data_IF_683228336381
#
_entry.id   IF_683228336381
#
_cell.length_a   1.000
_cell.length_b   1.000
_cell.length_c   1.000
_cell.angle_alpha   90.00
_cell.angle_beta   90.00
_cell.angle_gamma   90.00
#
_symmetry.space_group_name_H-M   'P 1'
#
loop_
_entity.id
_entity.type
_entity.pdbx_description
1 polymer ?
#
# COMPACT_ATOMS: atom_id res chain seq x y z
N UNK A 1 -19.77 -19.89 25.79
CA UNK A 1 -18.34 -20.44 24.76
C UNK A 1 -17.79 -19.47 23.92
N UNK A 2 -18.98 -19.07 22.45
CA UNK A 2 -17.95 -17.90 21.87
C UNK A 2 -17.84 -16.75 21.94
N UNK A 3 -17.87 -16.34 22.92
CA UNK A 3 -17.81 -14.91 23.20
C UNK A 3 -15.87 -15.58 24.00
N UNK A 4 -15.90 -16.25 24.97
CA UNK A 4 -14.58 -16.76 25.00
C UNK A 4 -13.17 -16.89 23.98
N UNK A 5 -14.07 -17.68 22.46
CA UNK A 5 -13.36 -18.41 21.98
C UNK A 5 -12.61 -17.02 21.18
N UNK A 6 -14.05 -16.21 20.91
CA UNK A 6 -13.19 -14.27 20.42
C UNK A 6 -12.80 -13.62 21.38
N UNK A 7 -12.51 -14.17 22.49
CA UNK A 7 -11.18 -13.22 23.40
C UNK A 7 -9.90 -14.44 23.24
N UNK A 8 -10.02 -15.78 22.83
CA UNK A 8 -9.25 -16.42 22.88
C UNK A 8 -8.15 -15.78 21.38
N UNK A 9 -9.35 -15.97 20.20
CA UNK A 9 -8.37 -15.60 18.83
C UNK A 9 -7.91 -13.97 18.99
N UNK A 10 -9.08 -13.44 19.95
CA UNK A 10 -7.87 -11.81 19.91
C UNK A 10 -6.84 -12.24 20.63
N UNK A 11 -6.44 -12.35 22.23
CA UNK A 11 -5.28 -12.72 22.39
C UNK A 11 -4.34 -13.53 21.58
N UNK A 12 -4.96 -14.57 21.08
CA UNK A 12 -4.07 -15.15 20.04
C UNK A 12 -3.15 -14.36 18.59
N UNK A 13 -3.77 -12.89 18.52
CA UNK A 13 -3.53 -12.49 17.20
C UNK A 13 -4.30 -12.97 16.35
N UNK A 14 -5.20 -13.41 16.14
CA UNK A 14 -6.44 -13.88 15.16
C UNK A 14 -7.59 -13.13 14.95
N UNK A 15 -7.91 -11.81 15.85
CA UNK A 15 -9.05 -10.76 16.02
C UNK A 15 -8.84 -9.68 14.95
N UNK A 16 -6.86 -9.82 14.33
CA UNK A 16 -6.61 -8.67 13.73
C UNK A 16 -6.06 -8.94 12.43
N UNK A 17 -6.19 -10.43 12.31
CA UNK A 17 -5.71 -10.66 11.55
C UNK A 17 -6.28 -11.17 9.92
N UNK A 18 -7.46 -10.72 9.93
CA UNK A 18 -7.96 -10.86 8.82
C UNK A 18 -7.82 -9.77 7.23
N UNK A 19 -7.47 -8.42 8.33
CA UNK A 19 -6.89 -7.55 7.22
C UNK A 19 -5.13 -7.61 7.01
N UNK A 20 -4.37 -8.19 7.61
CA UNK A 20 -3.18 -8.36 6.98
C UNK A 20 -2.73 -9.40 6.18
N UNK A 21 -4.08 -10.47 6.23
CA UNK A 21 -3.57 -11.40 5.54
C UNK A 21 -4.03 -11.01 3.55
N UNK A 22 -4.73 -10.17 3.80
CA UNK A 22 -5.37 -9.42 2.36
C UNK A 22 -4.04 -7.86 1.71
N UNK A 23 -3.39 -7.57 2.81
CA UNK A 23 -2.03 -7.07 1.91
C UNK A 23 -1.03 -7.93 1.05
N UNK A 24 -1.01 -7.54 0.25
CA UNK A 24 0.54 -8.15 -1.03
C UNK A 24 1.38 -7.66 -1.22
N UNK A 25 2.99 -7.82 -0.92
CA UNK A 25 3.76 -7.81 -1.94
C UNK A 25 4.40 -8.14 -2.03
N UNK A 26 5.46 -8.08 -3.06
CA UNK A 26 6.25 -8.42 -4.00
C UNK A 26 7.65 -9.06 -3.37
N UNK A 27 8.06 -10.47 -3.08
CA UNK A 27 8.77 -10.52 -2.00
C UNK A 27 10.49 -10.25 -3.18
N UNK A 28 11.86 -10.54 -3.01
CA UNK A 28 12.55 -10.04 -3.63
C UNK A 28 12.96 -11.42 -4.66
N UNK A 29 12.68 -10.48 -6.16
CA UNK A 29 12.81 -11.57 -6.84
C UNK A 29 11.87 -11.10 -7.86
N UNK A 30 10.99 -12.45 -8.44
CA UNK A 30 9.93 -12.51 -9.82
C UNK A 30 9.05 -13.13 -9.11
N UNK A 31 7.71 -12.30 -9.56
CA UNK A 31 6.65 -12.49 -8.89
C UNK A 31 5.53 -12.13 -10.22
N UNK A 32 4.60 -13.48 -10.57
CA UNK A 32 3.51 -12.79 -11.69
C UNK A 32 2.25 -12.31 -11.15
N UNK A 33 1.47 -11.74 -11.22
CA UNK A 33 0.05 -11.49 -10.69
C UNK A 33 -0.72 -10.87 -11.70
N UNK A 34 -2.00 -11.53 -11.81
CA UNK A 34 -3.21 -10.79 -12.25
C UNK A 34 -3.65 -9.74 -11.48
N UNK A 35 -3.79 -8.51 -12.32
CA UNK A 35 -4.73 -7.46 -11.48
C UNK A 35 -6.57 -7.60 -12.06
N UNK A 36 -7.40 -7.55 -11.14
CA UNK A 36 -8.52 -8.16 -11.27
C UNK A 36 -9.58 -6.69 -11.38
N UNK A 37 -10.14 -6.81 -12.17
CA UNK A 37 -11.32 -5.49 -12.68
C UNK A 37 -11.90 -5.51 -11.26
N UNK A 38 -12.59 -4.12 -11.36
CA UNK A 38 -13.52 -3.72 -9.96
C UNK A 38 -14.87 -3.22 -10.64
N UNK A 39 -15.88 -3.29 -9.65
CA UNK A 39 -17.13 -3.05 -9.81
C UNK A 39 -17.35 -2.32 -10.70
N UNK A 40 -16.80 -1.30 -10.08
CA UNK A 40 -16.64 0.27 -10.62
C UNK A 40 -15.69 0.82 -11.74
N UNK A 41 -15.58 -0.12 -12.10
CA UNK A 41 -14.27 -0.01 -13.59
C UNK A 41 -13.04 0.35 -13.63
N UNK A 42 -12.86 0.62 -11.75
CA UNK A 42 -11.79 1.26 -11.99
C UNK A 42 -10.25 0.31 -10.74
N UNK A 43 -9.12 -0.48 -11.17
CA UNK A 43 -8.82 -1.10 -10.39
C UNK A 43 -7.70 -0.47 -9.96
N UNK A 44 -7.25 0.63 -10.14
CA UNK A 44 -6.57 1.62 -9.58
C UNK A 44 -6.41 2.65 -8.41
N UNK A 45 -7.21 2.22 -7.52
CA UNK A 45 -7.50 3.21 -6.16
C UNK A 45 -6.84 3.87 -5.20
N UNK A 46 -6.69 5.49 -5.79
CA UNK A 46 -5.90 6.12 -5.27
C UNK A 46 -6.27 6.41 -4.02
N UNK A 47 -5.28 6.22 -2.84
CA UNK A 47 -5.43 6.67 -1.39
C UNK A 47 -4.11 7.86 -0.96
N UNK A 48 -4.53 8.96 0.04
CA UNK A 48 -3.45 9.64 0.40
C UNK A 48 -2.97 9.20 2.13
N UNK A 49 -1.97 9.58 2.47
CA UNK A 49 -1.69 8.73 3.57
C UNK A 49 -1.06 9.73 4.44
N UNK A 50 -1.21 10.23 6.02
CA UNK A 50 -0.29 10.37 6.36
C UNK A 50 0.38 9.17 7.19
N UNK A 51 1.62 9.10 7.67
CA UNK A 51 3.03 8.52 8.05
C UNK A 51 3.42 8.60 9.49
N UNK A 52 3.53 8.24 10.20
CA UNK A 52 5.02 8.65 11.17
C UNK A 52 4.15 9.40 12.42
N UNK A 53 2.87 10.28 11.94
CA UNK A 53 2.68 10.85 13.36
C UNK A 53 1.91 10.35 14.38
N UNK A 54 2.60 10.04 15.59
CA UNK A 54 1.93 9.57 16.58
C UNK A 54 1.93 7.76 16.51
N UNK A 55 3.35 7.58 15.98
CA UNK A 55 3.15 6.20 15.22
C UNK A 55 2.31 5.22 14.73
N UNK A 56 1.38 6.06 14.30
CA UNK A 56 0.46 5.71 13.35
C UNK A 56 0.64 5.83 11.69
N UNK A 57 -0.38 5.21 11.02
CA UNK A 57 -0.43 5.40 9.56
C UNK A 57 -1.74 5.39 9.25
N UNK A 58 -2.82 6.79 8.68
CA UNK A 58 -3.92 7.25 8.78
C UNK A 58 -4.47 7.34 7.71
N UNK A 59 -5.38 7.36 6.92
CA UNK A 59 -6.13 8.13 5.96
C UNK A 59 -6.26 9.71 5.94
N UNK A 60 -5.61 10.43 5.12
CA UNK A 60 -5.72 12.06 5.37
C UNK A 60 -7.60 12.28 5.31
N UNK A 61 -7.77 13.34 6.00
CA UNK A 61 -9.28 13.65 6.08
C UNK A 61 -8.79 14.52 4.81
N UNK A 62 -8.52 15.40 4.09
CA UNK A 62 -8.50 16.69 3.51
C UNK A 62 -8.52 15.94 2.31
N UNK A 63 -7.28 15.14 2.06
CA UNK A 63 -7.23 14.68 0.45
C UNK A 63 -7.54 13.57 0.01
N UNK A 64 -8.42 12.60 0.97
CA UNK A 64 -9.68 11.57 1.12
C UNK A 64 -10.60 12.02 0.63
N UNK A 65 -11.41 12.96 1.54
CA UNK A 65 -12.68 13.25 1.48
C UNK A 65 -12.95 14.73 1.90
N UNK A 66 -11.97 15.63 1.70
CA UNK A 66 -12.17 17.47 1.86
C UNK A 66 -12.36 17.58 3.18
N UNK A 67 -12.16 16.30 3.67
CA UNK A 67 -12.08 17.10 5.31
C UNK A 67 -11.15 18.23 5.77
N UNK A 68 -11.38 18.66 6.87
CA UNK A 68 -10.12 19.60 7.52
C UNK A 68 -9.44 18.49 7.92
N UNK A 69 -8.29 18.49 8.08
CA UNK A 69 -6.54 17.98 8.48
C UNK A 69 -5.86 18.88 9.39
N UNK A 70 -5.83 18.52 10.60
CA UNK A 70 -4.44 19.20 11.32
C UNK A 70 -3.95 18.86 10.94
N UNK A 71 -2.70 17.48 10.45
CA UNK A 71 -1.55 17.23 10.51
C UNK A 71 -0.90 18.28 8.87
N UNK A 72 -2.10 18.08 8.37
CA UNK A 72 -1.73 18.72 6.65
C UNK A 72 -1.93 20.84 7.18
N UNK A 73 -2.37 21.33 7.99
CA UNK A 73 -2.12 22.16 8.40
C UNK A 73 -1.15 22.41 9.15
N UNK A 74 -0.68 21.68 9.77
CA UNK A 74 0.71 21.56 10.54
C UNK A 74 1.67 21.82 9.75
N UNK A 75 1.98 20.54 8.86
CA UNK A 75 2.66 20.56 7.96
C UNK A 75 2.96 22.18 6.79
N UNK A 76 1.67 22.32 6.39
CA UNK A 76 1.87 23.85 6.19
C UNK A 76 2.34 24.98 7.00
N UNK A 77 2.06 25.01 8.24
CA UNK A 77 2.81 26.41 8.69
C UNK A 77 4.19 25.93 9.09
N UNK A 78 4.82 24.59 9.18
CA UNK A 78 6.30 24.28 9.01
C UNK A 78 7.19 24.77 7.77
N UNK A 79 6.34 24.47 6.71
CA UNK A 79 7.03 24.92 5.15
C UNK A 79 6.93 26.41 5.61
N UNK A 80 5.75 27.21 5.92
CA UNK A 80 5.55 28.46 5.68
C UNK A 80 7.05 29.25 6.51
N UNK A 81 7.79 28.53 7.35
CA UNK A 81 8.38 28.63 8.35
C UNK A 81 9.74 29.34 7.80
N UNK A 82 9.71 28.12 6.91
CA UNK A 82 10.62 28.28 5.92
C UNK A 82 12.15 28.12 6.23
N UNK A 83 12.41 27.86 7.28
CA UNK A 83 14.15 27.17 7.70
C UNK A 83 13.96 25.35 7.31
N UNK A 84 15.09 25.00 6.82
CA UNK A 84 15.82 23.92 6.35
C UNK A 84 14.93 22.44 7.24
N UNK A 85 15.36 23.21 8.41
CA UNK A 85 14.57 21.79 9.73
C UNK A 85 12.67 21.78 9.30
N UNK A 86 12.07 23.36 9.86
CA UNK A 86 10.97 23.21 9.69
C UNK A 86 10.59 22.57 7.86
N UNK A 87 10.94 22.72 6.88
CA UNK A 87 11.10 22.24 5.75
C UNK A 87 11.22 20.50 5.51
N UNK A 88 11.96 20.04 6.42
CA UNK A 88 11.87 18.83 6.26
C UNK A 88 11.14 18.06 7.05
N UNK A 89 11.11 18.86 8.17
CA UNK A 89 10.37 18.03 9.11
C UNK A 89 8.90 18.17 8.42
N UNK A 90 8.16 19.45 7.15
CA UNK A 90 6.88 19.30 6.54
C UNK A 90 6.58 18.30 5.61
N UNK A 91 8.00 18.29 5.49
CA UNK A 91 7.89 17.38 3.99
C UNK A 91 7.88 15.31 4.32
N UNK A 92 7.84 15.18 5.78
CA UNK A 92 7.58 13.85 6.55
C UNK A 92 6.32 13.79 6.86
N UNK A 93 5.58 15.29 6.96
CA UNK A 93 4.18 14.84 7.58
C UNK A 93 3.00 15.23 6.69
N UNK A 94 3.59 15.73 4.91
CA UNK A 94 2.68 15.73 4.23
C UNK A 94 2.07 14.55 4.02
N UNK A 95 0.89 14.24 3.47
CA UNK A 95 0.18 12.99 2.53
C UNK A 95 1.03 12.74 1.88
N UNK A 96 1.16 11.39 2.11
CA UNK A 96 2.00 10.34 0.56
C UNK A 96 0.41 9.55 -0.35
N UNK A 97 0.64 9.68 -1.48
CA UNK A 97 -0.54 9.48 -2.22
C UNK A 97 0.53 7.83 -2.46
N UNK A 98 -0.66 7.28 -2.45
CA UNK A 98 -0.40 5.16 -2.47
C UNK A 98 -1.57 5.37 -3.51
N UNK A 99 -1.38 4.23 -4.33
CA UNK A 99 -2.28 3.17 -5.30
C UNK A 99 -2.33 1.93 -4.86
N UNK A 100 -3.32 1.11 -5.09
CA UNK A 100 -4.19 -0.14 -4.40
C UNK A 100 -4.66 -0.86 -5.84
N UNK A 101 -4.43 -1.94 -5.83
CA UNK A 101 -5.25 -3.12 -6.98
C UNK A 101 -5.74 -4.70 -6.52
N UNK A 102 -6.82 -4.74 -6.66
CA UNK A 102 -6.74 -6.27 -6.13
C UNK A 102 -6.39 -6.97 -7.19
N UNK A 103 -5.43 -8.12 -7.02
CA UNK A 103 -4.76 -9.03 -7.48
C UNK A 103 -4.54 -10.57 -7.13
N UNK A 104 -4.77 -11.17 -8.29
CA UNK A 104 -4.48 -12.72 -8.29
C UNK A 104 -3.14 -13.10 -8.50
N UNK A 105 -2.46 -13.74 -7.15
CA UNK A 105 -1.02 -13.92 -7.28
C UNK A 105 -1.06 -15.52 -7.85
N UNK A 106 -0.17 -15.46 -9.06
CA UNK A 106 0.14 -16.69 -9.92
C UNK A 106 0.69 -17.56 -8.79
N UNK A 107 0.04 -18.79 -9.11
CA UNK A 107 1.02 -19.89 -7.85
C UNK A 107 0.68 -19.91 -6.37
N UNK A 108 -0.36 -18.72 -6.02
CA UNK A 108 -0.96 -18.36 -4.95
C UNK A 108 -2.72 -18.54 -4.80
N UNK A 109 -2.92 -19.24 -5.90
CA UNK A 109 -4.53 -18.75 -6.83
C UNK A 109 -4.99 -19.35 -4.98
N UNK A 110 -4.93 -19.72 -4.52
CA UNK A 110 -5.75 -20.52 -3.12
C UNK A 110 -6.22 -19.63 -1.89
N UNK A 111 -5.09 -18.76 -2.13
CA UNK A 111 -4.77 -17.58 -1.19
C UNK A 111 -6.23 -16.53 -1.36
N UNK A 112 -6.41 -16.50 -2.72
CA UNK A 112 -7.64 -15.75 -3.15
C UNK A 112 -7.23 -14.19 -3.46
N UNK A 113 -8.32 -13.34 -3.59
CA UNK A 113 -7.87 -12.03 -4.40
C UNK A 113 -7.17 -10.74 -3.06
N UNK A 114 -5.93 -10.74 -3.49
CA UNK A 114 -5.08 -10.23 -2.49
C UNK A 114 -5.05 -8.46 -2.72
N UNK A 115 -4.77 -7.79 -2.15
CA UNK A 115 -4.42 -5.98 -2.21
C UNK A 115 -3.16 -5.77 -2.53
N UNK A 116 -2.63 -5.29 -3.65
CA UNK A 116 -1.37 -5.24 -3.75
C UNK A 116 -1.06 -3.34 -3.67
N UNK A 117 -0.16 -2.60 -2.66
CA UNK A 117 0.04 -1.49 -2.54
C UNK A 117 1.18 -1.12 -3.10
N UNK A 118 1.10 0.34 -4.48
CA UNK A 118 2.60 0.49 -4.89
C UNK A 118 2.40 2.24 -4.98
N UNK A 119 3.49 2.52 -5.11
CA UNK A 119 3.84 3.90 -5.14
C UNK A 119 3.40 4.70 -6.90
N UNK A 120 3.55 5.94 -6.85
CA UNK A 120 3.54 6.76 -7.81
C UNK A 120 4.38 6.03 -9.39
N UNK A 121 5.44 5.80 -8.85
CA UNK A 121 6.04 5.36 -10.36
C UNK A 121 5.59 4.15 -10.53
N UNK A 122 5.02 2.87 -9.77
CA UNK A 122 4.56 1.31 -10.01
C UNK A 122 3.27 2.05 -11.08
N UNK A 123 2.54 2.95 -10.81
CA UNK A 123 1.19 3.52 -11.13
C UNK A 123 1.96 4.10 -12.13
N UNK A 124 2.08 4.49 -12.99
CA UNK A 124 2.62 5.37 -14.06
C UNK A 124 3.26 4.41 -15.05
N UNK A 125 3.73 3.10 -14.63
CA UNK A 125 4.10 2.34 -15.79
C UNK A 125 3.06 1.35 -15.87
N UNK A 126 1.72 1.33 -15.12
CA UNK A 126 1.13 0.35 -15.32
C UNK A 126 -0.05 1.21 -16.02
N UNK A 127 -0.13 3.00 -16.40
CA UNK A 127 -1.21 3.57 -16.94
C UNK A 127 -0.13 3.14 -18.40
N UNK A 128 0.82 2.97 -18.43
CA UNK A 128 1.72 2.89 -20.03
C UNK A 128 1.30 1.83 -20.68
N UNK A 129 0.88 0.60 -19.51
CA UNK A 129 0.38 -0.65 -20.31
C UNK A 129 -1.09 -1.20 -20.60
N UNK A 130 -1.49 -0.18 -19.95
CA UNK A 130 -3.29 0.42 -19.83
C UNK A 130 -3.29 0.50 -21.33
N UNK A 131 -3.22 1.86 -21.58
CA UNK A 131 -2.98 2.93 -22.86
C UNK A 131 -2.68 2.15 -23.81
N UNK A 132 -0.98 0.98 -23.79
CA UNK A 132 -0.73 0.76 -25.10
C UNK A 132 -1.71 -0.02 -25.52
N UNK A 133 -2.15 0.18 -26.86
CA UNK A 133 -3.52 -0.38 -27.79
C UNK A 133 -3.19 -1.66 -28.03
N UNK A 134 -1.24 -2.40 -27.85
CA UNK A 134 -1.10 -3.71 -28.04
C UNK A 134 -1.42 -4.86 -26.92
N UNK A 135 -1.76 -4.44 -25.69
CA UNK A 135 -2.63 -4.88 -24.96
C UNK A 135 -4.06 -5.06 -24.12
N UNK A 136 -4.67 -3.96 -24.74
CA UNK A 136 -5.74 -3.94 -24.53
C UNK A 136 -6.23 -4.18 -23.35
N UNK A 137 -7.42 -4.04 -22.68
CA UNK A 137 -7.41 -4.24 -21.31
C UNK A 137 -6.99 -5.61 -20.57
N UNK A 138 -6.02 -5.38 -19.47
CA UNK A 138 -5.38 -6.41 -19.13
C UNK A 138 -5.75 -6.52 -17.91
N UNK A 139 -7.23 -6.05 -17.38
CA UNK A 139 -7.99 -6.50 -16.42
C UNK A 139 -9.29 -7.51 -16.50
N UNK A 140 -9.07 -7.48 -18.43
CA UNK A 140 -10.55 -8.50 -18.49
C UNK A 140 -9.87 -9.99 -18.33
N UNK A 141 -11.09 -10.64 -17.67
CA UNK A 141 -10.72 -11.80 -16.82
C UNK A 141 -10.56 -13.18 -17.43
N UNK A 142 -11.04 -12.54 -19.42
CA UNK A 142 -11.30 -14.10 -20.50
C UNK A 142 -9.63 -13.29 -20.84
N UNK A 143 -9.27 -12.43 -21.32
CA UNK A 143 -8.44 -11.93 -22.82
C UNK A 143 -7.27 -11.15 -21.76
N UNK A 144 -7.76 -10.78 -20.43
CA UNK A 144 -6.37 -9.90 -20.56
C UNK A 144 -4.81 -10.32 -20.20
N UNK A 145 -4.11 -10.05 -19.57
CA UNK A 145 -2.64 -10.47 -19.82
C UNK A 145 -2.35 -10.48 -18.11
N UNK A 146 -1.82 -11.17 -18.08
CA UNK A 146 -0.68 -11.56 -16.29
C UNK A 146 0.29 -10.40 -16.38
N UNK A 147 0.58 -9.76 -15.19
CA UNK A 147 1.61 -9.13 -15.17
C UNK A 147 3.19 -9.70 -14.95
N UNK A 148 4.31 -9.56 -15.34
CA UNK A 148 5.27 -10.30 -14.36
C UNK A 148 6.17 -8.88 -13.55
N UNK A 149 6.11 -8.89 -12.31
CA UNK A 149 7.01 -8.02 -11.43
C UNK A 149 8.05 -8.49 -11.15
N UNK A 150 9.25 -7.88 -10.92
CA UNK A 150 10.80 -8.00 -10.61
C UNK A 150 10.93 -6.82 -9.86
N UNK A 151 10.81 -7.55 -8.38
CA UNK A 151 10.94 -6.90 -6.88
C UNK A 151 12.78 -6.84 -6.67
N UNK A 152 13.48 -5.58 -6.30
CA UNK A 152 14.32 -5.98 -5.84
C UNK A 152 15.72 -4.65 -5.87
N UNK A 153 16.30 -4.74 -4.89
CA UNK A 153 17.19 -3.73 -4.64
C UNK A 153 18.46 -4.15 -6.22
N UNK A 154 18.53 -2.73 -7.19
CA UNK A 154 19.27 -2.96 -8.23
C UNK A 154 21.01 -2.53 -7.52
N UNK A 155 21.87 -3.21 -8.26
CA UNK A 155 23.41 -2.35 -7.47
C UNK A 155 23.53 -0.90 -7.72
N UNK A 156 23.93 -0.40 -6.74
CA UNK A 156 24.05 1.17 -6.20
C UNK A 156 23.02 1.90 -6.10
N UNK A 157 21.82 1.45 -6.27
CA UNK A 157 20.49 2.19 -6.36
C UNK A 157 20.56 1.91 -4.44
N UNK A 158 19.65 2.88 -4.05
CA UNK A 158 19.42 2.62 -2.28
C UNK A 158 18.21 2.81 -2.01
N UNK A 159 16.89 2.28 -3.22
CA UNK A 159 16.02 1.77 -2.87
C UNK A 159 15.62 0.82 -3.66
N UNK A 160 14.64 -0.44 -3.08
CA UNK A 160 14.16 -1.43 -4.23
C UNK A 160 13.50 -0.65 -4.85
N UNK A 161 13.37 -1.16 -6.51
CA UNK A 161 12.04 -0.85 -7.25
C UNK A 161 11.60 -1.92 -7.63
N UNK A 162 10.00 -2.02 -8.03
CA UNK A 162 9.71 -2.89 -9.09
C UNK A 162 9.44 -2.28 -10.36
N UNK A 163 10.23 -3.64 -11.41
CA UNK A 163 9.64 -3.12 -12.72
C UNK A 163 8.78 -4.04 -13.52
N UNK A 164 7.58 -3.83 -13.74
CA UNK A 164 6.69 -4.36 -14.23
C UNK A 164 6.75 -4.50 -15.62
N UNK A 165 6.34 -5.56 -15.90
CA UNK A 165 5.91 -5.86 -17.64
C UNK A 165 5.14 -6.79 -18.07
N UNK A 166 4.02 -6.66 -18.63
CA UNK A 166 2.85 -7.25 -19.43
C UNK A 166 3.21 -9.10 -19.73
N UNK A 167 2.91 -9.42 -19.79
CA UNK A 167 3.23 -11.08 -20.03
C UNK A 167 2.66 -10.97 -21.59
N UNK A 168 3.04 -11.28 -22.69
CA UNK A 168 2.74 -11.57 -24.17
C UNK A 168 1.59 -12.45 -24.26
N UNK A 169 1.58 -13.32 -23.77
CA UNK A 169 0.34 -14.12 -23.78
C UNK A 169 -0.64 -13.71 -23.02
N UNK A 170 -2.12 -14.11 -23.52
CA UNK A 170 -3.37 -13.41 -23.03
C UNK A 170 -3.61 -14.91 -22.38
N UNK A 171 -3.72 -14.54 -21.17
CA UNK A 171 -4.63 -15.81 -20.37
C UNK A 171 -5.88 -15.44 -19.46
N UNK A 172 -6.83 -16.35 -19.15
CA UNK A 172 -8.03 -16.17 -18.28
C UNK A 172 -7.92 -15.79 -16.89
N UNK A 173 -8.15 -15.32 -16.19
CA UNK A 173 -8.25 -15.46 -14.69
C UNK A 173 -8.26 -16.62 -14.44
N UNK A 174 -9.53 -17.14 -14.41
CA UNK A 174 -9.82 -18.71 -13.36
C UNK A 174 -9.48 -19.49 -14.46
N UNK A 175 -8.27 -19.99 -14.63
CA UNK A 175 -7.82 -21.30 -15.25
C UNK A 175 -8.19 -22.36 -14.15
N UNK A 176 -7.38 -24.02 -14.78
CA UNK A 176 -7.76 -24.92 -14.03
C UNK A 176 -6.71 -24.59 -12.29
N UNK A 177 -5.65 -23.82 -11.95
CA UNK A 177 -5.32 -23.60 -11.12
C UNK A 177 -6.20 -23.16 -9.67
N UNK A 178 -7.12 -22.21 -10.25
CA UNK A 178 -8.10 -21.73 -9.33
C UNK A 178 -9.40 -22.73 -9.12
N UNK A 179 -9.27 -23.55 -10.21
CA UNK A 179 -10.45 -24.61 -9.82
C UNK A 179 -11.70 -24.32 -10.84
N UNK A 180 -11.51 -23.44 -12.09
CA UNK A 180 -12.65 -22.97 -12.73
C UNK A 180 -13.62 -22.11 -12.54
N UNK A 181 -14.91 -22.13 -13.59
CA UNK A 181 -15.77 -21.08 -13.12
C UNK A 181 -16.70 -21.23 -12.20
N UNK A 182 -16.94 -22.21 -11.50
CA UNK A 182 -17.61 -22.01 -10.13
C UNK A 182 -16.86 -21.08 -9.34
N UNK A 183 -15.31 -21.78 -8.88
CA UNK A 183 -14.27 -21.02 -7.99
C UNK A 183 -13.85 -19.73 -8.12
N UNK A 184 -14.07 -19.56 -9.39
CA UNK A 184 -13.92 -17.75 -10.49
C UNK A 184 -15.38 -16.91 -9.60
N UNK A 185 -16.31 -17.34 -9.32
CA UNK A 185 -17.62 -16.37 -8.81
C UNK A 185 -17.31 -16.50 -7.53
N UNK A 186 -16.99 -17.21 -6.82
CA UNK A 186 -16.80 -17.31 -5.15
C UNK A 186 -15.25 -16.22 -5.03
N UNK A 187 -14.01 -16.22 -5.92
CA UNK A 187 -13.14 -15.26 -5.76
C UNK A 187 -13.61 -14.50 -5.89
N UNK A 188 -14.04 -13.73 -7.05
CA UNK A 188 -14.57 -12.28 -7.47
C UNK A 188 -15.46 -11.73 -6.17
N UNK A 189 -16.12 -12.47 -5.73
CA UNK A 189 -16.65 -12.11 -4.24
C UNK A 189 -15.89 -11.70 -2.97
N UNK A 190 -14.65 -12.15 -3.26
CA UNK A 190 -13.28 -11.72 -2.24
C UNK A 190 -12.95 -10.64 -2.61
N UNK A 191 -13.40 -9.81 -3.70
CA UNK A 191 -12.74 -8.57 -3.74
C UNK A 191 -12.59 -7.62 -3.18
N UNK A 192 -12.16 -7.00 -2.31
CA UNK A 192 -12.13 -5.94 -1.04
C UNK A 192 -12.77 -4.84 -1.06
N UNK A 193 -13.80 -4.35 -0.54
CA UNK A 193 -14.54 -2.83 -0.81
C UNK A 193 -13.18 -1.88 -0.17
N UNK A 194 -12.89 -1.37 -1.09
CA UNK A 194 -11.57 -0.33 -0.90
C UNK A 194 -12.01 0.90 -0.33
N UNK A 195 -13.05 1.30 0.05
CA UNK A 195 -13.47 2.32 0.92
C UNK A 195 -13.91 1.78 2.11
N UNK A 196 -13.72 0.35 2.77
CA UNK A 196 -13.82 -0.32 3.95
C UNK A 196 -12.81 -0.37 4.46
N UNK A 197 -11.65 -0.82 3.76
CA UNK A 197 -10.29 -1.49 3.94
C UNK A 197 -9.49 -0.55 5.26
N UNK A 198 -9.69 0.35 4.89
CA UNK A 198 -8.73 1.49 6.07
C UNK A 198 -9.80 2.10 6.71
N UNK A 199 -9.66 2.56 7.73
CA UNK A 199 -10.33 3.26 8.63
C UNK A 199 -10.50 4.65 8.64
N UNK A 200 -11.59 5.10 8.33
CA UNK A 200 -11.59 6.76 8.12
C UNK A 200 -11.67 7.19 9.90
N UNK A 201 -10.53 8.35 9.89
CA UNK A 201 -10.43 8.95 11.35
C UNK A 201 -11.16 10.57 11.10
N UNK A 202 -11.45 10.50 12.47
CA UNK A 202 -12.05 12.21 12.53
C UNK A 202 -11.19 13.11 12.71
N UNK A 203 -11.33 14.81 12.39
CA UNK A 203 -10.61 15.49 12.61
C UNK A 203 -10.45 15.68 13.75
N UNK A 204 -11.49 15.54 14.72
CA UNK A 204 -10.89 15.40 16.02
C UNK A 204 -9.55 14.34 16.74
N UNK A 205 -10.07 13.07 16.08
CA UNK A 205 -8.65 11.59 16.14
C UNK A 205 -7.56 12.29 15.76
N UNK A 206 -7.88 12.73 14.63
CA UNK A 206 -6.31 13.36 13.77
C UNK A 206 -5.59 14.62 14.55
N UNK A 207 -6.46 15.28 15.38
CA UNK A 207 -5.50 16.19 16.34
C UNK A 207 -5.49 15.89 17.31
N UNK A 208 -6.32 14.49 18.16
CA UNK A 208 -5.56 14.19 18.95
C UNK A 208 -4.37 13.38 19.30
N UNK A 209 -3.78 12.60 17.57
CA UNK A 209 -2.82 12.37 17.56
C UNK A 209 -1.49 12.77 17.32
N UNK A 210 -1.71 14.60 16.49
CA UNK A 210 -0.63 15.38 16.07
C UNK A 210 -0.77 15.95 17.61
N UNK A 211 -1.55 15.84 18.78
CA UNK A 211 -1.16 16.84 19.86
C UNK A 211 -0.42 15.96 21.01
N UNK A 212 -0.72 14.64 20.65
CA UNK A 212 0.26 13.65 21.42
C UNK A 212 1.36 13.40 20.61
N UNK A 213 2.05 13.80 19.48
CA UNK A 213 2.79 13.80 18.36
C UNK A 213 4.06 14.76 18.98
N UNK A 214 3.14 15.86 19.30
CA UNK A 214 3.88 17.32 19.67
C UNK A 214 4.22 17.11 21.17
N UNK A 215 3.61 16.60 21.79
CA UNK A 215 3.90 15.94 23.46
C UNK A 215 5.24 15.53 23.80
N UNK A 216 5.21 13.93 22.94
CA UNK A 216 6.22 13.02 23.26
C UNK A 216 7.62 13.54 22.63
N UNK A 217 7.28 14.44 21.21
CA UNK A 217 8.53 14.64 20.39
C UNK A 217 8.54 12.94 19.58
N UNK A 218 8.38 11.83 19.56
CA UNK A 218 8.67 10.59 18.76
C UNK A 218 8.11 11.21 17.59
N UNK A 219 8.55 11.32 16.19
CA UNK A 219 8.38 10.98 15.12
C UNK A 219 9.35 9.38 14.60
N UNK A 220 9.73 8.65 15.26
CA UNK A 220 10.05 7.55 14.17
C UNK A 220 10.12 6.30 15.34
N UNK A 221 9.19 5.61 14.98
CA UNK A 221 8.87 4.15 15.41
C UNK A 221 9.25 3.55 14.22
N UNK A 222 9.04 2.28 13.68
CA UNK A 222 8.30 1.59 12.68
C UNK A 222 7.27 1.87 12.17
N UNK A 223 6.83 2.63 11.42
CA UNK A 223 4.84 2.58 10.76
C UNK A 223 4.78 1.85 9.70
N UNK A 224 3.67 0.58 9.76
CA UNK A 224 3.34 0.06 8.73
C UNK A 224 3.29 1.27 7.46
N UNK A 225 3.70 1.71 6.29
CA UNK A 225 3.47 2.01 5.16
C UNK A 225 2.61 1.25 4.05
N UNK A 226 1.68 1.24 4.17
CA UNK A 226 0.46 1.03 3.25
C UNK A 226 0.97 0.99 1.76
N UNK A 227 1.29 -0.03 1.07
CA UNK A 227 1.50 0.15 -0.28
C UNK A 227 3.14 0.66 -0.36
N UNK A 228 3.66 0.51 0.03
CA UNK A 228 5.24 0.92 0.76
C UNK A 228 6.10 -0.34 0.31
N UNK A 229 7.40 -0.36 -0.79
CA UNK A 229 8.23 -1.41 -1.06
C UNK A 229 9.14 -1.45 -0.14
N UNK A 230 9.22 0.05 0.40
CA UNK A 230 10.52 0.57 1.45
C UNK A 230 10.86 -0.13 2.77
N UNK A 231 11.87 -0.99 2.89
CA UNK A 231 12.41 -1.34 3.89
C UNK A 231 12.99 -0.39 4.87
N UNK A 232 13.20 -0.16 6.16
CA UNK A 232 12.71 1.48 7.04
C UNK A 232 13.73 1.96 6.29
N UNK A 233 14.01 3.44 5.97
CA UNK A 233 15.61 4.41 5.30
C UNK A 233 16.28 5.27 6.62
N UNK A 234 15.55 4.59 8.02
CA UNK A 234 15.90 4.84 9.08
C UNK A 234 17.70 4.30 9.53
N UNK A 235 17.39 2.95 9.44
CA UNK A 235 18.47 2.10 9.88
C UNK A 235 19.83 2.90 8.89
N UNK A 236 19.54 2.64 8.01
CA UNK A 236 20.58 3.00 6.80
C UNK A 236 21.85 4.25 6.82
N UNK A 237 20.86 5.43 6.80
CA UNK A 237 21.31 6.83 7.53
C UNK A 237 22.03 7.10 8.59
N UNK A 238 21.26 6.41 9.98
CA UNK A 238 21.90 6.12 11.09
C UNK A 238 23.20 5.48 11.16
N UNK A 239 23.30 4.34 10.54
CA UNK A 239 24.73 3.44 10.43
C UNK A 239 25.51 3.64 9.40
N UNK A 240 25.17 4.88 8.59
CA UNK A 240 26.28 6.04 7.50
C UNK A 240 26.73 6.85 8.35
N UNK A 241 26.14 7.61 8.96
CA UNK A 241 26.16 8.73 9.97
C UNK A 241 26.71 8.30 11.27
N UNK A 242 26.94 7.03 12.02
CA UNK A 242 27.52 6.31 13.11
C UNK A 242 29.13 6.08 12.36
N UNK A 243 28.83 5.74 11.27
CA UNK A 243 30.45 5.04 10.55
C UNK A 243 31.39 6.13 10.24
N UNK A 244 30.78 7.50 9.97
CA UNK A 244 31.29 8.47 9.41
C UNK A 244 32.08 9.41 10.55
N UNK A 245 31.42 9.08 11.83
CA UNK A 245 31.69 9.71 13.25
C UNK A 245 32.77 9.11 13.92
N UNK A 246 33.22 7.24 13.47
CA UNK A 246 34.12 6.78 14.16
C UNK A 246 35.07 6.92 13.53
N UNK A 247 35.72 7.73 12.34
CA UNK A 247 36.57 7.65 12.02
C UNK A 247 37.11 8.96 11.84
#
# INVERSE_FOLDING_TARGET
LDAMKAKLDKLNGKGDGGNKNRFWRPDEGESNIRIVSTPDGDPFKEKFFHYGVGNQSFLCPKRNFGDDCPVCNFANQLWNEGTEESKKQAKEMFAKQRFFSPVLVRGEEQEGIKVWGYGKMAYEKLLTIVLDPDYGDITDPETGNDLKLMYGKLPGASYPRTDIRPRPRKTVLCDDAVGGDDRCAELLETIPDFDKIFERKTTEEVQSILDQFMATGQGNTEVEKFGSTQATETDSVEAAFSDLLNQ
#
